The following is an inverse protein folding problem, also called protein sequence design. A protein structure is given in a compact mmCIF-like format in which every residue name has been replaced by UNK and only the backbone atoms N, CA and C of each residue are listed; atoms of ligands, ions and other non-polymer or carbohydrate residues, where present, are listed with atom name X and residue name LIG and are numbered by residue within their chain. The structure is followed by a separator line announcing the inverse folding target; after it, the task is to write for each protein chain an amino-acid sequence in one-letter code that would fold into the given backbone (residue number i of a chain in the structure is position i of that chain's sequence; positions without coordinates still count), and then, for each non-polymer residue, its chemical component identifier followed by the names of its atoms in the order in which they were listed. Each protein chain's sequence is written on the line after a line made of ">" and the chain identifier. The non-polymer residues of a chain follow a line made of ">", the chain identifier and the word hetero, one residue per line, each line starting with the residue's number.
data_IF_611207493930
#
_entry.id   IF_611207493930
#
_cell.length_a   1.000
_cell.length_b   1.000
_cell.length_c   1.000
_cell.angle_alpha   90.00
_cell.angle_beta   90.00
_cell.angle_gamma   90.00
#
_symmetry.space_group_name_H-M   'P 1'
#
loop_
_entity.id
_entity.type
_entity.pdbx_description
1 polymer ?
#
# COMPACT_ATOMS: atom_id res chain seq x y z
N UNK A 1 -4.00 17.79 7.05
CA UNK A 1 -5.16 16.75 7.59
C UNK A 1 -4.11 15.63 8.71
N UNK A 2 -4.48 15.33 10.03
CA UNK A 2 -3.88 14.35 10.51
C UNK A 2 -3.98 12.83 10.05
N UNK A 3 -2.29 12.34 9.22
CA UNK A 3 -3.18 10.26 8.71
C UNK A 3 -3.11 9.96 10.30
N UNK A 4 -3.32 8.86 10.28
CA UNK A 4 -3.30 7.53 11.07
C UNK A 4 -2.87 6.84 10.58
N UNK A 5 -1.85 5.42 11.24
CA UNK A 5 -1.95 4.38 11.14
C UNK A 5 -2.76 3.28 10.71
N UNK A 6 -2.70 2.13 9.65
CA UNK A 6 -3.66 1.24 10.00
C UNK A 6 -2.78 -0.32 9.10
N UNK A 7 -3.00 -1.02 10.50
CA UNK A 7 -2.59 -2.62 10.42
C UNK A 7 -2.65 -2.91 8.85
N UNK A 8 -2.56 -3.89 7.95
CA UNK A 8 -2.67 -4.06 6.38
C UNK A 8 -2.57 -5.83 6.54
N UNK A 9 -2.89 -6.76 6.55
CA UNK A 9 -2.23 -8.30 6.13
C UNK A 9 -2.32 -8.62 4.86
N UNK A 10 -0.72 -8.50 4.86
CA UNK A 10 -0.29 -8.24 3.36
C UNK A 10 -0.69 -10.10 2.46
N UNK A 11 -1.22 -10.31 1.48
CA UNK A 11 -1.17 -11.39 1.01
C UNK A 11 -0.55 -11.97 -0.31
N UNK A 12 0.06 -10.86 -0.91
CA UNK A 12 0.90 -10.77 -1.71
C UNK A 12 1.71 -9.74 -2.63
N UNK A 13 3.18 -9.57 -2.54
CA UNK A 13 3.76 -8.43 -2.71
C UNK A 13 4.32 -8.84 -4.18
N UNK A 14 4.24 -7.81 -5.47
CA UNK A 14 5.10 -7.64 -6.24
C UNK A 14 5.82 -6.75 -6.80
N UNK A 15 7.02 -6.74 -6.91
CA UNK A 15 7.76 -5.23 -6.85
C UNK A 15 8.93 -5.58 -8.78
N UNK A 16 9.43 -4.65 -8.73
CA UNK A 16 10.17 -4.58 -9.86
C UNK A 16 11.83 -4.68 -9.54
N UNK A 17 12.00 -5.20 -8.61
CA UNK A 17 13.34 -4.88 -7.52
C UNK A 17 13.72 -6.45 -7.42
N UNK A 18 13.95 -7.29 -7.74
CA UNK A 18 14.41 -8.73 -7.32
C UNK A 18 15.82 -8.57 -7.17
N UNK A 19 16.27 -7.85 -7.76
CA UNK A 19 18.20 -7.66 -7.75
C UNK A 19 18.67 -6.52 -6.34
N UNK A 20 17.59 -5.91 -5.62
CA UNK A 20 17.86 -4.83 -4.37
C UNK A 20 17.37 -5.43 -3.48
N UNK A 21 15.86 -6.00 -3.39
CA UNK A 21 15.21 -6.75 -2.56
C UNK A 21 15.93 -7.97 -1.67
N UNK A 22 16.39 -8.05 -0.51
CA UNK A 22 16.85 -8.83 0.09
C UNK A 22 15.61 -10.63 0.04
N UNK A 23 15.80 -11.23 0.45
CA UNK A 23 14.72 -12.25 0.21
C UNK A 23 13.59 -12.35 1.23
N UNK A 24 14.87 -11.53 1.96
CA UNK A 24 14.10 -11.10 3.74
C UNK A 24 12.56 -9.96 4.09
N UNK A 25 12.51 -9.19 2.60
CA UNK A 25 11.71 -8.19 3.20
C UNK A 25 10.22 -8.64 2.11
N UNK A 26 9.55 -9.21 2.30
CA UNK A 26 8.26 -10.07 2.12
C UNK A 26 7.48 -9.70 3.66
N UNK A 27 6.93 -8.61 3.90
CA UNK A 27 6.21 -8.67 4.78
C UNK A 27 4.86 -9.32 5.06
N UNK A 28 4.74 -9.88 5.94
CA UNK A 28 3.15 -10.86 5.96
C UNK A 28 2.65 -9.44 6.70
N UNK A 29 2.48 -8.50 7.06
CA UNK A 29 1.64 -7.51 7.12
C UNK A 29 2.35 -5.84 6.75
N UNK A 30 1.58 -4.95 6.91
CA UNK A 30 1.97 -3.42 6.14
C UNK A 30 1.14 -2.51 7.11
N UNK A 31 1.92 -1.24 7.14
CA UNK A 31 1.24 -0.56 7.94
C UNK A 31 1.12 0.92 6.97
N UNK A 32 -0.48 0.95 6.56
CA UNK A 32 -0.95 2.54 5.39
C UNK A 32 -1.19 3.70 6.26
N UNK A 33 -0.40 4.49 6.39
CA UNK A 33 -0.92 5.89 6.85
C UNK A 33 -1.83 6.53 5.88
N UNK A 34 -3.07 6.98 6.65
CA UNK A 34 -3.74 7.38 5.29
C UNK A 34 -4.86 8.55 6.11
N UNK A 35 -5.41 9.52 5.78
CA UNK A 35 -6.82 10.36 6.37
C UNK A 35 -8.05 9.77 6.28
N UNK A 36 -8.72 10.70 7.14
CA UNK A 36 -10.65 10.14 7.15
C UNK A 36 -10.77 9.90 5.31
N UNK A 37 -11.00 11.05 4.93
CA UNK A 37 -11.31 11.10 3.41
C UNK A 37 -11.02 10.30 2.61
N UNK A 38 -9.93 9.46 2.43
CA UNK A 38 -9.28 8.25 1.77
C UNK A 38 -9.87 7.32 2.21
N UNK A 39 -10.45 6.46 3.74
CA UNK A 39 -11.06 5.70 3.92
C UNK A 39 -12.29 6.09 3.46
N UNK A 40 -12.86 6.88 3.67
CA UNK A 40 -14.15 6.66 3.17
C UNK A 40 -14.28 6.86 1.62
N UNK A 41 -13.65 7.37 0.67
CA UNK A 41 -13.11 7.05 -0.68
C UNK A 41 -13.51 5.21 -0.66
N UNK A 42 -12.15 4.80 -0.18
CA UNK A 42 -11.76 3.35 0.04
C UNK A 42 -13.42 2.31 0.51
N UNK A 43 -14.11 3.25 1.11
CA UNK A 43 -15.38 2.16 1.82
C UNK A 43 -16.51 2.53 0.83
N UNK A 44 -16.65 3.71 0.15
CA UNK A 44 -17.17 3.54 -0.64
C UNK A 44 -17.11 2.76 -2.00
N UNK A 45 -15.94 2.71 -2.57
CA UNK A 45 -15.43 2.11 -3.61
C UNK A 45 -15.67 0.57 -3.27
N UNK A 46 -16.12 -0.50 -1.58
CA UNK A 46 -15.98 -1.49 -1.27
C UNK A 46 -17.36 -1.77 -1.33
N UNK A 47 -18.24 -0.95 -0.78
CA UNK A 47 -20.12 -0.88 -1.06
C UNK A 47 -20.38 -1.14 -2.57
N UNK A 48 -19.61 -0.59 -3.30
CA UNK A 48 -20.04 -0.21 -4.94
C UNK A 48 -19.85 -1.83 -5.52
N UNK A 49 -18.33 -1.89 -5.04
CA UNK A 49 -18.04 -3.49 -5.57
C UNK A 49 -18.87 -4.94 -5.00
N UNK A 50 -19.02 -4.49 -3.60
CA UNK A 50 -20.04 -5.72 -3.03
C UNK A 50 -21.46 -5.17 -3.95
N UNK A 51 -21.75 -4.32 -3.96
CA UNK A 51 -23.47 -4.10 -4.71
C UNK A 51 -23.63 -4.93 -6.09
N UNK A 52 -22.02 -4.43 -7.17
CA UNK A 52 -21.55 -4.49 -8.33
C UNK A 52 -21.19 -6.57 -8.50
N UNK A 53 -20.81 -7.10 -7.61
CA UNK A 53 -20.46 -8.20 -7.76
C UNK A 53 -19.19 -8.41 -8.64
N UNK A 54 -18.49 -7.02 -8.65
CA UNK A 54 -17.26 -6.82 -9.90
C UNK A 54 -15.72 -7.17 -9.22
N UNK A 55 -14.85 -6.80 -10.17
CA UNK A 55 -13.48 -7.25 -9.63
C UNK A 55 -12.82 -6.22 -8.95
N UNK A 56 -13.21 -5.21 -9.14
CA UNK A 56 -12.29 -4.28 -8.79
C UNK A 56 -12.69 -3.03 -9.20
N UNK A 57 -13.11 -1.75 -7.78
CA UNK A 57 -13.34 -0.22 -8.33
C UNK A 57 -12.59 0.77 -7.93
N UNK A 58 -11.63 1.48 -8.80
CA UNK A 58 -10.76 2.12 -8.50
C UNK A 58 -10.72 3.40 -7.43
N UNK A 59 -10.42 3.61 -6.23
CA UNK A 59 -10.29 4.24 -5.12
C UNK A 59 -9.65 5.57 -5.87
N UNK A 60 -9.77 6.71 -6.51
CA UNK A 60 -9.27 8.03 -6.29
C UNK A 60 -8.93 8.22 -5.35
N UNK A 61 -7.31 8.42 -4.86
CA UNK A 61 -6.93 9.39 -3.69
C UNK A 61 -5.59 10.47 -4.40
N UNK A 62 -5.92 11.41 -3.75
CA UNK A 62 -4.50 12.29 -3.79
C UNK A 62 -3.22 11.82 -3.46
N UNK A 63 -2.33 12.10 -4.04
CA UNK A 63 -0.55 11.49 -3.55
C UNK A 63 -0.15 11.84 -2.38
N UNK A 64 -1.33 12.70 -1.56
CA UNK A 64 -0.15 13.53 -0.23
C UNK A 64 -1.09 12.27 0.63
N UNK A 65 -1.99 11.86 0.60
CA UNK A 65 -3.30 10.86 1.03
C UNK A 65 -2.87 9.96 2.13
N UNK A 66 -1.70 9.19 1.13
CA UNK A 66 -1.25 7.91 1.31
C UNK A 66 0.34 7.96 1.62
N UNK A 67 0.58 7.45 2.57
CA UNK A 67 2.47 6.96 2.97
C UNK A 67 1.86 5.27 3.12
N UNK A 68 3.01 4.54 3.11
CA UNK A 68 2.98 3.23 2.91
C UNK A 68 4.07 2.53 3.70
N UNK A 69 4.29 1.95 4.63
CA UNK A 69 5.09 1.70 5.30
C UNK A 69 5.06 -0.14 5.67
N UNK A 70 6.12 -0.66 5.21
CA UNK A 70 6.35 -2.31 5.51
C UNK A 70 6.94 -2.28 6.65
N UNK A 71 7.43 -3.63 7.23
CA UNK A 71 7.88 -4.42 8.27
C UNK A 71 8.85 -5.23 7.39
N UNK A 72 9.91 -5.20 7.59
CA UNK A 72 10.57 -6.39 6.82
C UNK A 72 10.85 -7.61 8.07
N UNK A 73 11.13 -8.87 7.83
CA UNK A 73 11.57 -10.05 8.46
C UNK A 73 12.27 -10.04 9.93
N UNK A 74 13.04 -8.63 9.71
CA UNK A 74 14.01 -8.41 11.18
C UNK A 74 13.04 -7.22 11.50
N UNK A 75 12.05 -6.77 11.41
CA UNK A 75 11.09 -6.08 12.41
C UNK A 75 11.64 -4.37 11.68
N UNK A 76 12.02 -4.56 11.19
CA UNK A 76 12.72 -3.20 10.75
C UNK A 76 11.82 -2.62 10.14
N UNK A 77 10.93 -1.16 10.25
CA UNK A 77 10.20 -0.34 9.44
C UNK A 77 10.81 0.09 8.09
N UNK A 78 10.46 -0.26 7.19
CA UNK A 78 10.98 0.11 5.65
C UNK A 78 9.79 1.01 4.95
N UNK A 79 9.87 2.49 4.93
CA UNK A 79 9.12 3.39 4.91
C UNK A 79 9.02 3.57 3.10
N UNK A 80 8.20 3.89 2.59
CA UNK A 80 8.12 3.35 1.16
C UNK A 80 7.24 4.84 0.59
N UNK A 81 8.14 6.25 0.29
CA UNK A 81 7.01 7.05 -1.01
C UNK A 81 7.32 6.88 -2.27
N UNK A 82 5.96 6.50 -2.81
CA UNK A 82 5.96 7.27 -4.24
C UNK A 82 5.26 8.11 -4.84
N UNK A 83 5.06 9.13 -6.25
CA UNK A 83 3.71 9.89 -6.59
C UNK A 83 2.47 9.42 -7.18
N UNK A 84 3.38 8.08 -7.70
CA UNK A 84 1.60 7.48 -8.34
C UNK A 84 0.90 6.33 -7.33
N UNK A 85 0.22 6.39 -6.81
CA UNK A 85 -0.69 5.54 -5.94
C UNK A 85 -1.79 5.28 -6.72
N UNK A 86 -2.43 4.02 -6.95
CA UNK A 86 -3.32 3.43 -7.57
C UNK A 86 -4.10 2.16 -6.45
N UNK A 87 -5.06 2.98 -5.93
CA UNK A 87 -5.51 1.70 -4.63
C UNK A 87 -6.68 1.13 -5.66
N UNK A 88 -6.73 -0.26 -6.10
CA UNK A 88 -8.09 -0.98 -6.42
C UNK A 88 -9.00 -1.59 -5.17
N UNK A 89 -10.12 -1.56 -5.12
CA UNK A 89 -10.96 -2.27 -3.94
C UNK A 89 -11.97 -3.04 -4.58
N UNK A 90 -11.79 -4.35 -3.73
CA UNK A 90 -12.68 -5.65 -5.03
C UNK A 90 -14.02 -5.82 -3.58
N UNK A 91 -14.54 -6.57 -3.58
CA UNK A 91 -15.38 -7.29 -2.86
C UNK A 91 -14.83 -8.26 -1.34
N UNK A 92 -13.68 -8.44 -1.63
CA UNK A 92 -12.38 -9.42 -0.75
C UNK A 92 -11.04 -8.71 -0.23
N UNK A 93 -10.57 -7.62 -0.86
CA UNK A 93 -9.74 -7.16 -0.82
C UNK A 93 -9.22 -5.78 -1.44
N UNK A 94 -7.90 -5.22 -1.12
CA UNK A 94 -7.18 -4.40 -1.08
C UNK A 94 -6.37 -4.26 -2.09
N UNK A 95 -6.08 -3.85 -3.57
CA UNK A 95 -4.83 -3.76 -4.32
C UNK A 95 -3.98 -2.27 -4.20
N UNK A 96 -2.96 -2.34 -3.81
CA UNK A 96 -2.38 -1.21 -3.43
C UNK A 96 -1.05 -1.15 -4.45
N UNK A 97 -1.10 -0.29 -5.87
CA UNK A 97 -0.24 0.07 -6.67
C UNK A 97 0.53 1.65 -6.52
N UNK A 98 2.01 1.10 -6.53
CA UNK A 98 2.87 2.23 -6.49
C UNK A 98 3.55 1.94 -7.56
N UNK A 99 4.29 3.21 -8.70
CA UNK A 99 4.82 3.54 -9.31
C UNK A 99 5.40 4.51 -9.14
N UNK A 100 7.22 4.80 -9.23
CA UNK A 100 7.60 5.83 -9.69
C UNK A 100 8.95 5.77 -9.78
N UNK A 101 9.55 6.38 -10.98
CA UNK A 101 10.59 6.17 -11.04
C UNK A 101 12.06 6.73 -10.60
N UNK A 102 11.30 7.66 -9.07
CA UNK A 102 12.40 7.86 -8.21
C UNK A 102 11.65 7.42 -6.55
N UNK A 103 11.42 6.37 -6.81
CA UNK A 103 10.62 5.87 -5.45
C UNK A 103 11.84 5.84 -4.33
N UNK A 104 11.47 6.05 -3.06
CA UNK A 104 12.18 6.64 -2.10
C UNK A 104 12.05 5.29 -0.89
N UNK A 105 12.87 4.53 -0.86
CA UNK A 105 12.97 3.37 0.42
C UNK A 105 13.44 3.74 1.46
N UNK A 106 13.22 4.08 2.59
CA UNK A 106 14.06 4.53 4.20
C UNK A 106 13.89 3.58 4.76
N UNK A 107 15.08 2.92 5.16
CA UNK A 107 15.33 2.30 6.29
C UNK A 107 15.89 2.67 7.77
N UNK A 108 15.99 2.10 8.93
CA UNK A 108 16.34 3.23 10.16
C UNK A 108 17.88 3.19 10.03
N UNK A 109 18.65 2.77 8.66
CA UNK A 109 19.99 2.93 8.33
C UNK A 109 20.67 3.48 6.73
N UNK A 110 19.42 3.24 6.27
CA UNK A 110 19.69 3.99 4.95
C UNK A 110 18.53 4.56 4.20
N UNK A 111 18.69 5.19 3.18
CA UNK A 111 17.92 5.33 2.40
C UNK A 111 18.31 5.71 0.94
N UNK A 112 17.39 4.88 0.23
CA UNK A 112 17.40 4.09 -1.28
C UNK A 112 16.67 5.35 -2.65
N UNK A 113 17.13 5.64 -3.75
CA UNK A 113 16.33 5.91 -4.36
C UNK A 113 16.16 5.35 -5.60
N UNK A 114 15.57 4.82 -6.27
CA UNK A 114 16.04 3.56 -7.15
C UNK A 114 14.04 3.60 -7.93
N UNK A 115 14.22 3.65 -9.48
CA UNK A 115 12.84 3.63 -10.20
C UNK A 115 12.02 2.31 -9.62
N UNK A 116 10.67 2.29 -9.95
CA UNK A 116 10.40 1.59 -8.86
C UNK A 116 8.59 0.83 -9.29
N UNK A 117 8.05 -0.65 -9.37
CA UNK A 117 6.86 -0.89 -8.95
C UNK A 117 6.86 -1.52 -7.58
N UNK A 118 5.73 -1.57 -6.79
CA UNK A 118 5.21 -1.78 -5.95
C UNK A 118 3.82 -2.39 -5.71
N UNK A 119 2.95 -3.26 -5.83
CA UNK A 119 1.56 -3.94 -5.79
C UNK A 119 2.13 -4.88 -4.49
N UNK A 120 0.64 -4.54 -3.58
CA UNK A 120 0.54 -5.15 -2.85
C UNK A 120 -0.80 -5.77 -2.83
N UNK A 121 -1.33 -6.60 -1.84
CA UNK A 121 -2.86 -7.30 -2.17
C UNK A 121 -2.66 -7.41 -0.62
N UNK A 122 -3.96 -6.93 -0.05
CA UNK A 122 -4.21 -6.84 1.44
C UNK A 122 -5.61 -6.66 1.65
N UNK A 123 -5.85 -7.34 3.30
CA UNK A 123 -7.11 -7.20 3.39
C UNK A 123 -7.62 -6.14 4.29
N UNK A 124 -9.11 -5.96 4.29
CA UNK A 124 -9.91 -4.48 4.86
C UNK A 124 -9.41 -5.09 6.15
N UNK A 125 -8.52 -5.39 6.76
CA UNK A 125 -8.35 -5.73 8.47
C UNK A 125 -8.34 -4.48 8.76
N UNK A 126 -8.97 -3.45 10.05
CA UNK A 126 -8.71 -2.59 10.20
C UNK A 126 -9.20 -1.15 9.80
N UNK A 127 -9.15 -1.39 8.36
CA UNK A 127 -9.24 -0.39 7.51
C UNK A 127 -11.49 -0.49 7.70
N UNK A 128 -12.06 -1.23 7.50
CA UNK A 128 -13.90 -1.46 7.52
C UNK A 128 -14.35 -2.04 8.71
#
# INVERSE_FOLDING_TARGET
>A
MSQFPIKVIVTNVSHSWMEHLKDEWLPSWATVSTDVEAVSVIKNAHEVAKANGFPGVVAPLAQEDFALAFTSCEDEPIIVKGRFFTVTVTCQSMRIEVFDPLLELSTLCDTERLPAYIRIECSFSGLL
#
